data_IF_629024057484
#
_entry.id   IF_629024057484
#
_cell.length_a   1.000
_cell.length_b   1.000
_cell.length_c   1.000
_cell.angle_alpha   90.00
_cell.angle_beta   90.00
_cell.angle_gamma   90.00
#
_symmetry.space_group_name_H-M   'P 1'
#
loop_
_entity.id
_entity.type
_entity.pdbx_description
1 polymer ?
#
# COMPACT_ATOMS: atom_id res chain seq x y z
N UNK A 1 -5.25 3.17 31.39
CA UNK A 1 -3.83 3.09 30.64
C UNK A 1 -3.72 1.74 29.23
N UNK A 2 -4.11 2.30 28.01
CA UNK A 2 -3.87 1.61 27.17
C UNK A 2 -3.01 0.14 26.70
N UNK A 3 -3.56 -1.18 26.56
CA UNK A 3 -2.37 -2.19 26.65
C UNK A 3 -1.93 -2.10 25.41
N UNK A 4 -1.05 -2.84 25.08
CA UNK A 4 -0.46 -3.13 23.44
C UNK A 4 -0.87 -5.00 23.74
N UNK A 5 -1.98 -4.65 22.27
CA UNK A 5 -2.50 -6.11 22.07
C UNK A 5 -2.00 -6.70 20.79
N UNK A 6 -1.32 -8.24 21.05
CA UNK A 6 -0.84 -8.67 19.85
C UNK A 6 -2.41 -9.08 19.07
N UNK A 7 -1.79 -8.95 17.44
CA UNK A 7 -2.60 -8.84 16.71
C UNK A 7 -2.19 -10.29 15.37
N UNK A 8 -1.10 -10.73 15.67
CA UNK A 8 -0.44 -11.41 14.66
C UNK A 8 0.86 -11.35 14.38
N UNK A 9 1.77 -11.63 13.12
CA UNK A 9 2.65 -11.89 13.00
C UNK A 9 2.68 -11.50 11.30
N UNK A 10 3.90 -10.60 11.10
CA UNK A 10 4.60 -10.53 9.56
C UNK A 10 5.53 -11.55 9.27
N UNK A 11 5.38 -12.26 8.33
CA UNK A 11 6.32 -13.12 7.53
C UNK A 11 7.37 -12.08 6.09
N UNK A 12 8.44 -12.17 6.58
CA UNK A 12 9.57 -11.44 6.21
C UNK A 12 10.40 -11.87 5.26
N UNK A 13 10.43 -12.23 3.78
CA UNK A 13 11.19 -13.15 2.73
C UNK A 13 12.40 -12.29 2.07
N UNK A 14 12.32 -11.05 2.01
CA UNK A 14 13.05 -10.19 1.41
C UNK A 14 14.00 -9.11 2.12
N UNK A 15 13.84 -9.31 3.73
CA UNK A 15 14.57 -8.49 4.69
C UNK A 15 13.99 -7.18 4.75
N UNK A 16 12.90 -6.80 4.19
CA UNK A 16 12.34 -5.68 4.29
C UNK A 16 10.68 -5.69 4.37
N UNK A 17 10.11 -4.71 4.78
CA UNK A 17 8.81 -4.29 5.29
C UNK A 17 8.06 -3.39 4.64
N UNK A 18 7.62 -2.69 3.62
CA UNK A 18 6.64 -1.79 2.95
C UNK A 18 5.38 -1.65 3.59
N UNK A 19 4.86 -0.22 4.22
CA UNK A 19 4.12 0.28 4.89
C UNK A 19 3.12 1.13 4.23
N UNK A 20 2.25 0.46 3.19
CA UNK A 20 1.57 0.94 2.33
C UNK A 20 0.13 1.00 2.20
N UNK A 21 -0.79 1.90 1.65
CA UNK A 21 -2.11 2.04 1.94
C UNK A 21 -2.60 0.78 0.67
N UNK A 22 -3.53 -0.38 1.22
CA UNK A 22 -3.91 -1.38 0.28
C UNK A 22 -4.43 -0.62 -0.98
N UNK A 23 -5.19 0.45 -1.40
CA UNK A 23 -5.55 0.94 -2.79
C UNK A 23 -4.31 1.07 -3.28
N UNK A 24 -3.05 1.26 -3.27
CA UNK A 24 -1.95 1.53 -4.75
C UNK A 24 -0.99 -0.11 -4.28
N UNK A 25 -1.92 -0.73 -3.67
CA UNK A 25 -1.15 -2.60 -4.02
C UNK A 25 -1.36 -2.94 -5.81
N UNK A 26 -0.87 -3.82 -6.50
CA UNK A 26 -1.02 -3.61 -7.74
C UNK A 26 -2.30 -4.91 -7.74
N UNK A 27 -3.43 -4.79 -7.53
CA UNK A 27 -4.80 -5.49 -7.80
C UNK A 27 -5.34 -5.58 -8.46
N UNK A 28 -5.34 -6.23 -9.23
CA UNK A 28 -5.96 -6.30 -10.59
C UNK A 28 -7.36 -6.39 -10.61
N UNK A 29 -7.60 -6.75 -9.33
CA UNK A 29 -9.53 -6.79 -9.36
C UNK A 29 -10.19 -5.69 -8.60
N UNK A 30 -9.47 -4.78 -8.23
CA UNK A 30 -10.84 -3.94 -7.23
C UNK A 30 -9.78 -2.15 -8.14
N UNK A 31 -8.63 -2.26 -8.22
CA UNK A 31 -8.23 -0.90 -8.62
C UNK A 31 -7.38 -0.66 -9.94
N UNK A 32 -8.00 -1.76 -10.90
CA UNK A 32 -7.26 -1.75 -12.31
C UNK A 32 -7.36 -0.62 -12.53
N UNK A 33 -6.44 0.37 -13.65
CA UNK A 33 -7.09 1.64 -14.59
C UNK A 33 -7.65 1.37 -15.26
N UNK A 34 -7.47 -0.24 -16.41
CA UNK A 34 -7.88 -0.22 -17.39
C UNK A 34 -9.66 -0.70 -17.15
N UNK A 35 -9.79 -1.05 -15.98
CA UNK A 35 -11.38 -1.21 -15.68
C UNK A 35 -12.11 0.04 -15.56
N UNK A 36 -11.26 0.77 -14.89
CA UNK A 36 -11.60 2.24 -14.45
C UNK A 36 -11.64 3.08 -15.75
N UNK A 37 -11.20 2.74 -16.54
CA UNK A 37 -11.51 3.19 -17.83
C UNK A 37 -12.61 3.23 -18.69
N UNK A 38 -12.31 1.90 -18.98
CA UNK A 38 -13.90 0.94 -19.49
C UNK A 38 -15.19 1.72 -18.33
N UNK A 39 -15.41 1.30 -17.29
CA UNK A 39 -16.37 1.98 -16.65
C UNK A 39 -16.46 3.30 -17.09
N UNK A 40 -15.83 4.39 -17.57
CA UNK A 40 -15.85 5.54 -17.91
C UNK A 40 -16.22 5.80 -18.92
N UNK A 41 -15.64 4.77 -20.09
CA UNK A 41 -16.18 4.62 -21.20
C UNK A 41 -17.72 4.70 -20.92
N UNK A 42 -18.46 3.62 -20.44
CA UNK A 42 -19.74 3.22 -20.28
C UNK A 42 -20.34 4.61 -19.63
N UNK A 43 -19.68 5.50 -18.77
CA UNK A 43 -20.55 6.17 -18.53
C UNK A 43 -20.88 7.37 -19.43
N UNK A 44 -19.81 7.49 -20.14
CA UNK A 44 -20.00 8.62 -21.25
C UNK A 44 -21.14 8.47 -22.08
N UNK A 45 -21.17 6.69 -22.46
CA UNK A 45 -22.37 6.61 -23.12
C UNK A 45 -23.63 6.66 -22.85
N UNK A 46 -23.57 6.43 -21.49
CA UNK A 46 -24.79 6.70 -20.57
C UNK A 46 -25.20 8.28 -20.39
N UNK A 47 -23.92 9.24 -21.12
CA UNK A 47 -24.20 11.05 -20.53
C UNK A 47 -24.17 11.30 -19.59
N UNK A 48 -23.24 10.54 -18.59
CA UNK A 48 -22.69 10.90 -17.10
C UNK A 48 -20.88 11.04 -17.63
N UNK A 49 -21.00 12.57 -17.80
CA UNK A 49 -19.74 13.18 -18.29
C UNK A 49 -19.44 13.16 -17.20
N UNK A 50 -19.50 14.23 -16.00
CA UNK A 50 -18.67 14.30 -14.89
C UNK A 50 -17.84 13.15 -14.15
N UNK A 51 -18.91 12.02 -13.95
CA UNK A 51 -18.70 10.65 -13.37
C UNK A 51 -17.32 10.03 -14.23
N UNK A 52 -17.63 10.19 -15.66
CA UNK A 52 -16.85 9.68 -16.68
C UNK A 52 -15.07 10.33 -16.24
N UNK A 53 -15.11 11.66 -16.31
CA UNK A 53 -14.16 12.31 -16.23
C UNK A 53 -13.46 12.11 -14.47
N UNK A 54 -14.11 12.25 -13.88
CA UNK A 54 -13.30 12.07 -12.60
C UNK A 54 -12.96 10.73 -12.22
N UNK A 55 -13.54 9.45 -13.32
CA UNK A 55 -12.87 7.85 -12.98
C UNK A 55 -11.41 8.16 -13.95
N UNK A 56 -11.29 8.79 -15.19
CA UNK A 56 -10.18 8.88 -15.51
C UNK A 56 -9.36 9.47 -14.99
N UNK A 57 -9.50 10.47 -13.81
CA UNK A 57 -8.78 11.20 -13.77
C UNK A 57 -8.23 9.92 -12.05
N UNK A 58 -8.70 9.30 -11.72
CA UNK A 58 -8.89 8.28 -10.63
C UNK A 58 -7.73 6.99 -11.32
N UNK A 59 -7.85 6.38 -12.26
CA UNK A 59 -7.31 5.76 -13.57
C UNK A 59 -6.01 6.26 -13.35
N UNK A 60 -5.53 7.43 -14.09
CA UNK A 60 -4.45 7.93 -14.06
C UNK A 60 -3.37 8.22 -13.04
N UNK A 61 -4.30 8.18 -12.08
CA UNK A 61 -3.48 8.55 -10.49
C UNK A 61 -3.12 7.48 -10.25
N UNK A 62 -3.81 6.45 -10.43
CA UNK A 62 -3.34 4.81 -9.71
C UNK A 62 -2.55 4.32 -10.75
N UNK A 63 -2.72 4.17 -11.92
CA UNK A 63 -1.54 4.22 -13.34
C UNK A 63 0.00 4.60 -12.55
N UNK A 64 -0.34 5.62 -12.29
CA UNK A 64 1.32 6.58 -11.98
C UNK A 64 1.40 5.83 -10.64
N UNK A 65 0.61 5.37 -9.55
CA UNK A 65 1.18 5.11 -8.01
C UNK A 65 1.90 3.85 -8.42
N UNK A 66 1.03 2.97 -9.45
CA UNK A 66 1.16 1.47 -9.54
C UNK A 66 2.61 1.31 -10.22
N UNK A 67 2.78 2.21 -11.10
CA UNK A 67 4.48 2.04 -11.75
C UNK A 67 5.37 1.97 -10.63
N UNK A 68 5.19 3.16 -10.03
CA UNK A 68 6.13 3.25 -8.61
C UNK A 68 6.23 2.42 -7.33
N UNK A 69 5.08 2.05 -6.98
CA UNK A 69 5.14 1.17 -5.41
C UNK A 69 4.69 -0.19 -5.49
N UNK A 70 3.87 -0.41 -6.57
CA UNK A 70 3.80 -2.21 -6.58
C UNK A 70 4.07 -3.04 -7.36
N UNK A 71 5.20 -2.75 -8.47
CA UNK A 71 5.39 -3.18 -9.24
C UNK A 71 6.66 -4.01 -8.60
N UNK A 72 7.22 -5.17 -8.35
CA UNK A 72 8.01 -5.98 -7.83
C UNK A 72 9.41 -5.78 -8.06
N UNK A 73 8.98 -6.24 -9.66
CA UNK A 73 10.19 -6.20 -10.53
C UNK A 73 11.10 -4.30 -10.59
N UNK A 74 10.33 -3.60 -10.56
CA UNK A 74 10.39 -1.82 -10.44
C UNK A 74 11.16 -1.90 -9.11
N UNK A 75 10.36 -2.25 -7.74
CA UNK A 75 11.21 -2.02 -6.66
C UNK A 75 12.43 -3.10 -6.55
N UNK A 76 12.69 -4.16 -7.34
CA UNK A 76 14.18 -4.20 -7.09
C UNK A 76 15.43 -3.86 -8.05
N UNK A 77 14.79 -3.33 -9.20
CA UNK A 77 15.77 -2.39 -9.07
C UNK A 77 15.92 -1.20 -8.66
N UNK A 78 15.03 -0.77 -7.92
CA UNK A 78 14.90 0.49 -7.17
C UNK A 78 15.54 0.54 -5.91
N UNK A 79 16.09 -1.00 -5.17
CA UNK A 79 16.22 -1.60 -3.74
C UNK A 79 17.40 -0.96 -3.19
N UNK A 80 18.42 -0.43 -4.39
CA UNK A 80 19.52 0.32 -3.52
C UNK A 80 19.45 1.43 -2.99
N UNK A 81 18.07 2.08 -2.99
CA UNK A 81 17.75 3.37 -2.69
C UNK A 81 17.48 3.09 -0.86
N UNK A 82 16.59 1.83 -0.58
CA UNK A 82 16.49 1.78 0.67
C UNK A 82 18.16 1.46 1.49
N UNK A 83 18.85 0.95 0.84
CA UNK A 83 19.63 0.60 1.67
C UNK A 83 19.68 0.01 2.79
N UNK A 84 20.30 0.59 4.18
CA UNK A 84 19.69 0.27 5.55
C UNK A 84 19.45 0.86 6.35
N UNK A 85 18.61 1.71 6.21
CA UNK A 85 17.83 2.32 6.66
C UNK A 85 16.00 2.56 6.25
N UNK A 86 15.23 3.10 6.70
CA UNK A 86 13.91 3.19 6.74
C UNK A 86 14.21 4.16 5.45
N UNK A 87 13.32 4.20 4.35
CA UNK A 87 12.87 5.38 3.21
C UNK A 87 11.21 5.28 3.14
N UNK A 88 11.18 6.32 2.41
CA UNK A 88 10.07 7.07 1.91
C UNK A 88 10.32 6.79 0.47
N UNK A 89 9.13 5.91 -0.29
CA UNK A 89 9.69 5.03 -1.67
C UNK A 89 8.04 5.20 -2.06
N UNK A 90 7.37 5.89 -2.89
CA UNK A 90 6.42 5.81 -3.81
C UNK A 90 4.96 6.19 -2.60
N UNK A 91 4.68 5.74 -2.42
CA UNK A 91 3.07 6.34 -1.40
C UNK A 91 3.25 5.74 0.07
N UNK A 92 4.50 4.98 0.09
CA UNK A 92 5.05 4.19 1.37
C UNK A 92 5.92 4.39 1.90
N UNK A 93 6.45 4.14 3.37
CA UNK A 93 7.64 3.70 3.91
C UNK A 93 7.89 1.89 3.51
N UNK A 94 9.75 2.29 3.15
CA UNK A 94 10.20 0.92 3.29
C UNK A 94 11.04 1.03 4.38
N UNK A 95 11.62 0.08 4.93
CA UNK A 95 12.38 -0.08 6.14
C UNK A 95 13.27 -1.96 6.15
N UNK A 96 14.93 -1.99 6.20
CA UNK A 96 14.88 -3.14 6.74
C UNK A 96 14.46 -3.75 8.20
N UNK A 97 14.02 -4.78 8.26
CA UNK A 97 13.77 -5.49 9.20
C UNK A 97 15.33 -5.73 10.37
N UNK A 98 15.57 -5.80 11.56
CA UNK A 98 16.52 -5.90 12.31
C UNK A 98 17.53 -7.10 11.74
N UNK A 99 16.76 -8.33 12.11
CA UNK A 99 16.76 -9.34 11.52
C UNK A 99 17.15 -9.92 10.33
N UNK A 100 16.36 -9.75 9.30
CA UNK A 100 16.21 -10.15 7.90
C UNK A 100 14.93 -10.91 8.17
N UNK A 101 14.64 -11.65 7.06
CA UNK A 101 13.99 -12.47 6.93
C UNK A 101 13.44 -12.82 8.03
N UNK A 102 12.50 -13.74 8.64
CA UNK A 102 11.86 -14.44 9.56
C UNK A 102 10.46 -13.79 10.12
N UNK A 103 9.74 -14.12 10.82
CA UNK A 103 8.96 -13.39 11.50
C UNK A 103 8.44 -12.43 12.21
N UNK A 104 7.57 -11.60 12.93
CA UNK A 104 7.79 -10.05 13.09
C UNK A 104 6.38 -9.70 13.92
N UNK A 105 6.40 -9.80 15.09
CA UNK A 105 5.07 -9.88 15.85
C UNK A 105 4.12 -8.51 15.42
N UNK A 106 3.11 -8.08 15.58
CA UNK A 106 2.46 -6.86 15.07
C UNK A 106 1.21 -6.49 16.61
N UNK A 107 1.94 -5.33 16.88
CA UNK A 107 0.77 -4.96 18.19
C UNK A 107 -0.21 -3.88 18.00
N UNK A 108 -1.04 -3.93 18.36
CA UNK A 108 -1.78 -2.41 18.24
C UNK A 108 -2.41 -2.09 20.02
N UNK A 109 -2.57 -0.33 19.53
CA UNK A 109 -2.88 0.32 21.15
C UNK A 109 -4.34 0.92 20.70
N UNK A 110 -4.81 0.57 21.44
CA UNK A 110 -6.76 1.74 20.95
C UNK A 110 -6.56 2.72 22.27
N UNK A 111 -7.79 3.25 21.54
CA UNK A 111 -8.34 4.33 21.73
C UNK A 111 -9.48 3.94 22.86
N UNK A 112 -10.06 4.81 24.39
CA UNK A 112 -11.52 4.05 25.12
C UNK A 112 -12.51 3.72 24.27
N UNK A 113 -12.36 4.59 23.09
CA UNK A 113 -13.78 3.48 22.10
C UNK A 113 -13.66 2.60 21.18
N UNK A 114 -12.32 1.48 21.29
CA UNK A 114 -12.14 1.05 20.78
C UNK A 114 -11.32 0.94 19.15
N UNK A 115 -10.85 2.32 18.69
CA UNK A 115 -10.26 2.51 17.59
C UNK A 115 -8.83 2.23 17.53
N UNK A 116 -8.15 1.52 16.56
CA UNK A 116 -6.84 1.94 16.85
C UNK A 116 -6.15 2.67 16.46
N UNK A 117 -5.43 3.38 17.80
CA UNK A 117 -4.84 4.42 17.64
C UNK A 117 -3.03 4.75 17.37
N UNK A 118 -2.98 3.31 17.46
CA UNK A 118 -1.16 3.25 17.13
C UNK A 118 -0.95 1.46 16.46
N UNK A 119 -0.12 1.56 15.89
CA UNK A 119 0.57 0.13 15.23
C UNK A 119 1.71 0.31 15.60
N UNK A 120 2.54 -1.01 16.15
CA UNK A 120 3.77 -1.37 16.34
C UNK A 120 3.78 -2.51 15.71
N UNK A 121 5.32 -2.50 14.56
CA UNK A 121 5.80 -3.71 14.16
C UNK A 121 7.00 -4.15 15.31
N UNK A 122 7.50 -5.33 15.67
CA UNK A 122 8.92 -5.03 16.46
C UNK A 122 9.69 -5.77 15.82
N UNK A 123 11.04 -5.70 15.84
CA UNK A 123 11.57 -6.05 15.09
C UNK A 123 12.91 -6.81 15.71
#
# INVERSE_FOLDING_TARGET
MSKRELIGKIGVDSGLIMIVDPCYLNDTMRWNPKKILEIAEEMEKKGEYERAHNSRRIAKEKTELQNISSNWDQFCSDREIVKNEPTAYASGIVTPTRLGDGQYNVYVTRTSDGRVKKMEIIF
#
